data_IF_103120957707
#
_entry.id   IF_103120957707
#
_cell.length_a   1.000
_cell.length_b   1.000
_cell.length_c   1.000
_cell.angle_alpha   90.00
_cell.angle_beta   90.00
_cell.angle_gamma   90.00
#
_symmetry.space_group_name_H-M   'P 1'
#
loop_
_entity.id
_entity.type
_entity.pdbx_description
1 polymer ?
#
# COMPACT_ATOMS: atom_id res chain seq x y z
N UNK A 1 -35.61 -3.93 -0.37
CA UNK A 1 -34.59 -4.56 -1.57
C UNK A 1 -33.76 -3.40 -2.15
N UNK A 2 -32.50 -3.10 -1.78
CA UNK A 2 -31.78 -2.01 -2.12
C UNK A 2 -30.93 -2.77 -3.29
N UNK A 3 -30.30 -1.59 -5.07
CA UNK A 3 -29.51 -2.12 -5.51
C UNK A 3 -28.26 -2.38 -5.68
N UNK A 4 -27.25 -2.51 -6.28
CA UNK A 4 -25.78 -2.96 -6.01
C UNK A 4 -24.94 -1.38 -5.80
N UNK A 5 -25.95 -0.06 -6.24
CA UNK A 5 -25.57 1.36 -6.36
C UNK A 5 -26.67 2.48 -4.87
N UNK A 6 -27.27 1.20 -4.12
CA UNK A 6 -27.84 1.53 -3.08
C UNK A 6 -29.04 2.02 -3.08
N UNK A 7 -29.61 2.39 -4.08
CA UNK A 7 -31.18 2.64 -4.21
C UNK A 7 -32.24 1.67 -3.78
N UNK A 8 -33.11 2.40 -3.00
CA UNK A 8 -33.78 1.14 -2.67
C UNK A 8 -35.23 1.15 -3.55
N UNK A 9 -34.72 -0.40 -4.16
CA UNK A 9 -35.98 -0.78 -5.23
C UNK A 9 -36.82 -1.19 -4.98
N UNK A 10 -37.29 -1.83 -3.79
CA UNK A 10 -38.35 -2.66 -3.64
C UNK A 10 -38.45 -2.56 -2.06
N UNK A 11 -39.88 -2.61 -1.47
CA UNK A 11 -40.52 -2.85 -0.35
C UNK A 11 -41.19 -3.89 0.36
N UNK A 12 -41.42 -4.67 1.08
CA UNK A 12 -42.06 -6.11 1.13
C UNK A 12 -43.70 -4.99 1.47
N UNK A 13 -44.90 -5.71 0.83
CA UNK A 13 -45.99 -5.18 1.19
C UNK A 13 -46.51 -3.30 0.75
N UNK A 14 -45.68 -3.02 -0.05
CA UNK A 14 -45.64 -1.40 -1.15
C UNK A 14 -47.16 -0.88 -1.01
N UNK A 15 -47.43 -2.05 -1.95
CA UNK A 15 -49.23 -1.06 -1.87
C UNK A 15 -50.20 -1.46 -0.95
N UNK A 16 -49.79 -2.82 0.09
CA UNK A 16 -50.93 -2.82 0.85
C UNK A 16 -51.00 -2.08 2.34
N UNK A 17 -49.41 -1.67 2.70
CA UNK A 17 -49.41 -1.06 3.69
C UNK A 17 -48.55 0.19 3.68
N UNK A 18 -47.60 0.42 2.74
CA UNK A 18 -47.34 2.02 2.36
C UNK A 18 -48.57 2.63 1.07
N UNK A 19 -49.35 2.10 0.82
CA UNK A 19 -50.00 2.41 -0.28
C UNK A 19 -49.50 3.33 -1.57
N UNK A 20 -48.41 2.78 -2.01
CA UNK A 20 -47.38 3.15 -3.28
C UNK A 20 -46.97 4.71 -2.93
N UNK A 21 -47.18 5.12 -1.58
CA UNK A 21 -46.68 6.66 -1.14
C UNK A 21 -45.37 6.97 -0.62
N UNK A 22 -44.52 5.89 -0.34
CA UNK A 22 -43.21 5.55 0.23
C UNK A 22 -42.17 6.72 -0.65
N UNK A 23 -41.42 7.44 -0.81
CA UNK A 23 -40.58 8.61 -1.71
C UNK A 23 -39.74 7.44 -1.35
N UNK A 24 -39.08 6.63 -2.50
CA UNK A 24 -37.99 5.32 -2.14
C UNK A 24 -36.72 6.31 -2.59
N UNK A 25 -36.65 7.35 -3.45
CA UNK A 25 -35.38 8.08 -3.54
C UNK A 25 -34.80 8.69 -2.79
N UNK A 26 -35.51 9.43 -1.64
CA UNK A 26 -34.75 9.95 -0.66
C UNK A 26 -34.69 9.34 0.47
N UNK A 27 -34.62 7.68 0.19
CA UNK A 27 -34.51 6.73 1.41
C UNK A 27 -33.22 5.47 0.58
N UNK A 28 -32.44 5.91 0.06
CA UNK A 28 -31.63 5.39 -0.76
C UNK A 28 -30.55 5.03 0.32
N UNK A 29 -29.58 4.19 0.25
CA UNK A 29 -28.05 4.37 1.19
C UNK A 29 -27.23 5.03 0.91
N UNK A 30 -27.10 5.73 1.82
CA UNK A 30 -26.02 6.59 1.73
C UNK A 30 -24.23 6.30 0.62
N UNK A 31 -24.41 6.95 -0.42
CA UNK A 31 -23.15 7.07 -1.27
C UNK A 31 -21.39 6.98 -0.41
N UNK A 32 -20.78 6.88 -1.43
CA UNK A 32 -19.67 7.35 -0.74
C UNK A 32 -18.60 7.88 -2.38
N UNK A 33 -17.90 8.48 -2.60
CA UNK A 33 -17.34 8.87 -4.05
C UNK A 33 -16.33 7.71 -4.27
N UNK A 34 -16.26 6.98 -5.34
CA UNK A 34 -15.47 6.13 -5.45
C UNK A 34 -14.24 6.53 -6.68
N UNK A 35 -13.48 6.02 -6.46
CA UNK A 35 -12.50 6.34 -7.53
C UNK A 35 -11.30 5.19 -7.45
N UNK A 36 -10.32 4.69 -8.59
CA UNK A 36 -9.62 3.54 -8.71
C UNK A 36 -8.33 4.41 -9.08
N UNK A 37 -7.02 4.31 -8.64
CA UNK A 37 -5.63 4.38 -9.08
C UNK A 37 -5.01 3.14 -9.43
N UNK A 38 -4.96 2.72 -10.43
CA UNK A 38 -3.73 1.31 -11.32
C UNK A 38 -4.81 0.29 -10.73
N UNK A 39 -5.71 0.33 -10.55
CA UNK A 39 -6.91 -0.99 -10.10
C UNK A 39 -7.19 -1.10 -8.81
N UNK A 40 -6.00 0.00 -7.76
CA UNK A 40 -6.73 0.58 -6.01
C UNK A 40 -7.68 1.20 -6.34
N UNK A 41 -8.43 0.56 -5.47
CA UNK A 41 -9.94 1.51 -5.53
C UNK A 41 -10.00 2.15 -4.10
N UNK A 42 -10.33 3.27 -4.03
CA UNK A 42 -10.34 4.51 -3.05
C UNK A 42 -11.86 5.10 -2.41
N UNK A 43 -12.27 5.43 -1.36
CA UNK A 43 -13.42 5.77 -1.05
C UNK A 43 -13.26 7.04 -0.32
N UNK A 44 -14.18 8.20 -1.03
CA UNK A 44 -14.12 9.66 -0.06
C UNK A 44 -15.85 9.86 0.22
N UNK A 45 -15.62 10.22 1.50
CA UNK A 45 -17.42 10.66 2.17
C UNK A 45 -17.25 12.18 1.75
N UNK A 46 -16.65 12.61 1.64
CA UNK A 46 -16.41 14.61 1.40
C UNK A 46 -16.16 14.54 0.00
N UNK A 47 -17.98 15.12 -0.72
CA UNK A 47 -17.75 15.60 -2.44
C UNK A 47 -17.11 16.60 -2.75
N UNK A 48 -16.31 17.13 -1.76
CA UNK A 48 -15.64 18.53 -2.20
C UNK A 48 -14.19 18.11 -1.95
N UNK A 49 -14.10 17.05 -1.19
CA UNK A 49 -12.51 16.61 -1.56
C UNK A 49 -11.78 16.87 -2.67
N UNK A 50 -10.40 16.93 -2.97
CA UNK A 50 -9.97 16.70 -4.29
C UNK A 50 -9.97 15.01 -5.28
N UNK A 51 -9.55 15.27 -6.36
CA UNK A 51 -9.43 14.02 -7.06
C UNK A 51 -8.59 13.05 -6.34
N UNK A 52 -8.91 11.69 -6.66
CA UNK A 52 -7.49 10.72 -6.05
C UNK A 52 -6.23 11.27 -6.84
N UNK A 53 -6.17 11.43 -7.98
CA UNK A 53 -5.04 11.86 -8.41
C UNK A 53 -4.51 12.98 -8.07
N UNK A 54 -5.27 14.11 -7.43
CA UNK A 54 -4.90 14.87 -6.70
C UNK A 54 -4.05 14.77 -5.47
N UNK A 55 -5.18 14.12 -5.05
CA UNK A 55 -4.63 13.58 -3.46
C UNK A 55 -3.26 12.56 -2.98
N UNK A 56 -3.09 11.53 -4.30
CA UNK A 56 -2.03 10.86 -4.49
C UNK A 56 -0.67 12.32 -4.66
N UNK A 57 -0.93 13.47 -5.81
CA UNK A 57 0.10 14.62 -6.36
C UNK A 57 1.09 13.22 -6.77
N UNK A 58 2.78 13.82 -5.81
CA UNK A 58 4.17 13.53 -6.15
C UNK A 58 4.34 12.09 -5.96
N UNK A 59 2.63 11.82 -5.01
CA UNK A 59 3.20 10.42 -4.15
C UNK A 59 2.72 9.18 -5.43
N UNK A 60 2.15 9.54 -6.34
CA UNK A 60 1.45 8.75 -7.22
C UNK A 60 2.80 8.38 -8.19
N UNK A 61 3.52 9.39 -8.55
CA UNK A 61 5.03 9.00 -9.04
C UNK A 61 5.61 8.17 -8.57
N UNK A 62 5.86 7.87 -7.37
CA UNK A 62 6.72 6.44 -6.28
C UNK A 62 5.72 5.55 -6.31
N UNK A 63 4.50 5.38 -6.93
CA UNK A 63 3.51 4.28 -6.85
C UNK A 63 3.36 3.33 -8.05
N UNK A 64 3.08 4.07 -9.05
CA UNK A 64 3.80 4.19 -10.32
C UNK A 64 4.91 2.96 -10.88
N UNK A 65 6.05 3.12 -9.65
CA UNK A 65 7.26 2.79 -9.56
C UNK A 65 6.98 1.11 -9.97
N UNK A 66 5.91 0.67 -8.71
CA UNK A 66 5.63 -0.80 -8.67
C UNK A 66 4.34 -0.85 -9.58
N UNK A 67 3.14 -0.07 -9.38
CA UNK A 67 1.74 -0.25 -9.87
C UNK A 67 2.11 -0.57 -11.40
N UNK A 68 2.38 0.27 -11.61
CA UNK A 68 2.92 -0.14 -13.43
C UNK A 68 4.19 -0.88 -13.97
N UNK A 69 5.14 -1.00 -13.08
CA UNK A 69 6.67 -1.25 -13.14
C UNK A 69 6.97 -1.55 -14.86
N UNK A 70 7.15 -2.64 -15.19
CA UNK A 70 7.24 -3.31 -16.26
C UNK A 70 5.84 -3.33 -17.26
N UNK A 71 4.71 -2.82 -16.74
CA UNK A 71 3.81 -2.50 -17.84
C UNK A 71 2.73 -3.26 -17.21
N UNK A 72 2.97 -4.63 -15.97
CA UNK A 72 1.87 -5.81 -16.07
C UNK A 72 0.91 -5.28 -14.91
N UNK A 73 1.72 -4.49 -14.01
CA UNK A 73 1.38 -3.68 -12.88
C UNK A 73 1.04 -4.70 -11.53
N UNK A 74 0.25 -4.61 -10.61
CA UNK A 74 0.10 -5.53 -9.71
C UNK A 74 -1.25 -5.20 -8.96
N UNK A 75 -1.46 -6.56 -8.26
CA UNK A 75 -3.15 -6.70 -7.89
C UNK A 75 -2.65 -7.31 -6.09
N UNK A 76 -3.97 -7.37 -5.78
CA UNK A 76 -4.02 -7.68 -4.31
C UNK A 76 -4.66 -8.83 -4.22
N UNK A 77 -3.97 -10.03 -3.19
CA UNK A 77 -4.86 -11.25 -3.57
C UNK A 77 -5.12 -11.75 -2.35
N UNK A 78 -6.53 -11.98 -2.27
CA UNK A 78 -7.29 -12.77 -0.91
C UNK A 78 -7.13 -13.93 -1.31
N UNK A 79 -8.34 -14.14 -0.10
CA UNK A 79 -9.03 -13.22 1.26
C UNK A 79 -7.85 -13.04 2.19
N UNK A 80 -8.00 -11.48 2.67
CA UNK A 80 -7.21 -11.02 3.90
C UNK A 80 -7.37 -11.56 5.39
N UNK A 81 -6.04 -11.46 6.21
CA UNK A 81 -6.16 -11.80 7.32
C UNK A 81 -6.69 -10.95 8.10
N UNK A 82 -7.60 -11.38 9.20
CA UNK A 82 -8.03 -10.17 10.06
C UNK A 82 -7.95 -10.53 11.47
N UNK A 83 -7.17 -9.33 12.16
CA UNK A 83 -6.91 -9.75 13.56
C UNK A 83 -7.08 -8.29 14.17
N UNK A 84 -8.00 -8.32 15.63
CA UNK A 84 -7.68 -6.90 16.50
C UNK A 84 -6.35 -6.67 17.26
N UNK A 85 -5.73 -5.67 17.38
CA UNK A 85 -4.96 -5.26 17.69
C UNK A 85 -5.46 -4.16 18.43
N UNK A 86 -4.91 -4.17 20.38
CA UNK A 86 -5.08 -3.22 20.67
C UNK A 86 -3.93 -1.81 21.35
N UNK A 87 -4.24 -1.59 19.43
CA UNK A 87 -3.58 -0.56 19.82
C UNK A 87 -4.39 1.07 18.65
N UNK A 88 -3.74 2.12 19.18
CA UNK A 88 -4.36 3.07 18.43
C UNK A 88 -4.17 3.06 16.97
N UNK A 89 -4.78 3.42 15.76
CA UNK A 89 -4.16 3.26 14.18
C UNK A 89 -3.18 3.70 14.35
N UNK A 90 -2.47 5.01 14.69
CA UNK A 90 -1.53 5.76 14.06
C UNK A 90 -0.23 5.06 14.52
N UNK A 91 -0.12 4.15 15.65
CA UNK A 91 0.84 3.28 15.71
C UNK A 91 1.90 2.63 14.87
N UNK A 92 0.84 1.85 13.86
CA UNK A 92 1.48 0.79 13.01
C UNK A 92 1.60 1.54 11.92
N UNK A 93 0.78 2.99 11.99
CA UNK A 93 1.05 3.66 10.57
C UNK A 93 2.36 4.83 10.24
N UNK A 94 3.12 4.90 11.21
CA UNK A 94 3.86 5.63 11.82
C UNK A 94 5.11 4.30 11.57
N UNK A 95 5.07 3.48 12.47
CA UNK A 95 5.94 2.29 12.07
C UNK A 95 5.91 1.95 10.58
N UNK A 96 4.87 1.50 10.08
CA UNK A 96 5.14 1.81 8.37
C UNK A 96 5.80 2.66 7.58
N UNK A 97 5.87 3.64 8.06
CA UNK A 97 5.90 4.79 6.75
C UNK A 97 7.24 5.16 6.70
N UNK A 98 8.29 4.94 8.26
CA UNK A 98 9.26 5.48 7.69
C UNK A 98 10.14 4.86 9.28
N UNK A 99 9.34 3.83 9.90
CA UNK A 99 10.36 3.53 11.31
C UNK A 99 10.90 2.18 10.83
N UNK A 100 12.64 3.05 9.72
CA UNK A 100 13.50 1.45 9.77
C UNK A 100 14.32 1.43 11.10
N UNK A 101 14.27 2.53 11.88
CA UNK A 101 15.42 1.73 13.03
C UNK A 101 15.04 1.40 14.28
N UNK A 102 13.37 0.78 14.15
CA UNK A 102 12.78 -0.51 15.17
C UNK A 102 13.46 -1.73 14.60
N UNK A 103 13.76 -1.72 13.44
CA UNK A 103 14.39 -2.89 12.51
C UNK A 103 14.96 -3.53 13.42
N UNK A 104 16.75 -3.45 13.35
CA UNK A 104 17.51 -4.09 13.97
C UNK A 104 17.82 -4.08 15.09
N UNK A 105 16.56 -3.74 15.99
CA UNK A 105 15.91 -3.77 17.21
C UNK A 105 15.10 -4.62 18.14
N UNK A 106 14.09 -4.53 17.25
CA UNK A 106 12.62 -5.26 17.28
C UNK A 106 13.22 -6.74 16.31
N UNK A 107 13.54 -6.73 15.12
CA UNK A 107 13.38 -8.17 15.02
C UNK A 107 15.02 -8.81 14.42
N UNK A 108 15.88 -8.14 15.45
CA UNK A 108 17.09 -8.59 15.50
C UNK A 108 16.99 -10.25 15.31
N UNK A 109 16.30 -10.98 16.51
CA UNK A 109 16.63 -12.14 16.08
C UNK A 109 15.93 -12.98 14.88
N UNK A 110 15.30 -12.10 13.98
CA UNK A 110 14.41 -12.79 12.90
C UNK A 110 15.30 -12.25 12.22
N UNK A 111 16.21 -11.25 11.73
CA UNK A 111 17.46 -10.57 11.07
C UNK A 111 18.40 -11.68 11.26
N UNK A 112 18.79 -12.28 12.41
CA UNK A 112 19.70 -13.19 12.69
C UNK A 112 19.71 -15.08 12.07
N UNK A 113 18.42 -14.71 11.96
CA UNK A 113 18.36 -16.39 11.60
C UNK A 113 18.20 -16.39 10.23
N UNK A 114 17.71 -15.26 9.68
CA UNK A 114 17.40 -14.45 7.71
C UNK A 114 18.57 -14.43 7.70
N UNK A 115 19.70 -13.83 8.14
CA UNK A 115 21.42 -13.49 7.21
C UNK A 115 21.02 -12.60 5.93
N UNK A 116 21.57 -13.33 5.07
CA UNK A 116 21.33 -12.28 3.91
C UNK A 116 21.76 -11.11 3.80
N UNK A 117 21.13 -9.90 3.36
CA UNK A 117 21.51 -8.51 2.99
C UNK A 117 21.11 -7.74 4.32
N UNK A 118 19.85 -8.30 4.93
CA UNK A 118 19.39 -7.78 6.09
C UNK A 118 20.13 -8.11 7.20
N UNK A 119 21.12 -8.96 7.60
CA UNK A 119 21.11 -9.71 8.27
C UNK A 119 21.91 -8.89 9.45
N UNK A 120 22.56 -7.62 8.72
CA UNK A 120 23.46 -7.12 9.77
C UNK A 120 23.26 -5.47 10.15
N UNK A 121 21.99 -5.58 9.78
CA UNK A 121 21.19 -4.59 10.26
C UNK A 121 20.92 -5.50 12.14
N UNK A 122 20.46 -6.29 12.49
CA UNK A 122 20.72 -6.67 13.70
C UNK A 122 21.54 -6.12 14.37
N UNK A 123 20.78 -5.19 15.80
CA UNK A 123 21.70 -4.92 16.98
C UNK A 123 22.06 -3.53 16.37
N UNK A 124 21.69 -2.89 15.52
CA UNK A 124 21.91 -1.67 15.16
C UNK A 124 23.32 -0.68 15.11
N UNK A 125 24.28 -1.83 14.97
CA UNK A 125 25.74 -1.33 14.96
C UNK A 125 25.52 0.29 14.45
N UNK A 126 26.55 0.93 14.92
CA UNK A 126 27.00 2.30 14.88
C UNK A 126 27.67 2.74 13.48
N UNK A 127 28.37 1.38 13.02
CA UNK A 127 29.43 1.64 12.16
C UNK A 127 28.73 1.56 10.52
N UNK A 128 28.16 1.05 10.41
CA UNK A 128 26.61 1.04 9.56
C UNK A 128 26.66 1.75 8.90
N UNK A 129 26.62 2.20 7.57
CA UNK A 129 27.07 3.49 6.01
C UNK A 129 25.06 3.85 6.14
N UNK A 130 24.14 3.73 7.15
CA UNK A 130 22.77 3.74 6.61
C UNK A 130 22.54 4.48 5.42
N UNK A 131 23.18 5.79 5.37
CA UNK A 131 22.96 6.97 4.83
C UNK A 131 23.37 6.19 3.18
N UNK A 132 23.93 5.44 2.99
CA UNK A 132 24.63 4.93 1.91
C UNK A 132 24.19 3.48 1.08
N UNK A 133 22.70 3.04 2.09
CA UNK A 133 21.65 2.03 2.06
C UNK A 133 20.71 2.05 1.64
N UNK A 134 19.91 3.78 1.83
CA UNK A 134 18.54 3.94 1.36
C UNK A 134 18.50 5.49 1.13
N UNK A 135 17.12 5.28 1.32
CA UNK A 135 16.71 7.02 1.80
C UNK A 135 15.49 7.02 2.25
N UNK A 136 14.86 8.30 2.64
CA UNK A 136 13.29 8.47 3.29
C UNK A 136 12.61 9.48 2.65
N UNK A 137 11.50 9.38 1.76
CA UNK A 137 10.38 10.54 1.21
C UNK A 137 8.89 10.72 2.19
N UNK A 138 9.05 11.93 1.99
CA UNK A 138 7.27 12.08 1.97
C UNK A 138 7.03 13.16 1.48
N UNK A 139 5.74 13.03 1.23
CA UNK A 139 5.14 14.16 0.01
C UNK A 139 3.94 14.88 0.98
N UNK A 140 3.36 16.16 0.34
CA UNK A 140 2.44 16.84 0.59
C UNK A 140 1.39 16.56 1.24
N UNK A 141 0.34 15.13 0.60
CA UNK A 141 -0.51 14.68 1.46
C UNK A 141 0.16 14.00 2.87
N UNK A 142 1.20 13.69 3.08
CA UNK A 142 0.84 13.16 4.06
C UNK A 142 1.62 11.39 4.09
N UNK A 143 1.27 10.92 2.70
CA UNK A 143 2.24 9.68 2.38
C UNK A 143 3.68 9.59 2.45
N UNK A 144 4.01 8.57 2.49
CA UNK A 144 5.60 8.65 2.77
C UNK A 144 5.92 6.84 2.66
N UNK A 145 7.29 6.52 2.49
CA UNK A 145 8.09 5.70 2.33
C UNK A 145 9.59 5.77 2.80
N UNK A 146 10.23 4.52 3.54
CA UNK A 146 11.61 4.18 3.44
C UNK A 146 11.99 3.47 2.60
N UNK A 147 13.28 3.40 2.13
CA UNK A 147 13.68 2.32 0.94
C UNK A 147 14.98 1.80 1.62
N UNK A 148 15.07 0.61 1.40
CA UNK A 148 16.91 -0.06 1.34
C UNK A 148 17.05 -0.71 0.10
N UNK A 149 18.16 -0.36 -0.47
CA UNK A 149 18.37 -0.40 -1.86
C UNK A 149 19.07 -1.73 -2.14
N UNK A 150 18.56 -2.59 -3.39
CA UNK A 150 19.04 -3.78 -3.70
C UNK A 150 18.55 -4.74 -2.20
N UNK A 151 17.29 -4.38 -1.65
CA UNK A 151 16.74 -5.30 -0.75
C UNK A 151 15.38 -5.68 -1.44
N UNK A 152 14.85 -5.75 -2.01
CA UNK A 152 13.57 -6.18 -2.80
C UNK A 152 13.38 -7.41 -2.40
N UNK A 153 13.96 -8.92 -2.51
CA UNK A 153 14.06 -10.02 -2.60
C UNK A 153 14.39 -10.24 -0.87
N UNK A 154 15.19 -9.30 -0.08
CA UNK A 154 16.03 -9.85 0.79
C UNK A 154 15.32 -10.70 1.98
N UNK A 155 13.95 -10.67 2.35
CA UNK A 155 13.38 -11.41 3.47
C UNK A 155 12.90 -12.74 2.93
N UNK A 156 12.75 -12.93 1.42
CA UNK A 156 12.17 -14.52 0.73
C UNK A 156 13.49 -15.26 0.66
N UNK A 157 13.18 -16.19 2.02
CA UNK A 157 14.01 -17.53 1.99
C UNK A 157 13.92 -18.35 0.40
N UNK A 158 13.10 -18.43 -0.22
CA UNK A 158 12.74 -19.58 -1.21
C UNK A 158 12.41 -18.12 -2.19
N UNK A 159 13.32 -17.91 -3.25
CA UNK A 159 13.20 -16.69 -4.06
C UNK A 159 13.58 -16.40 -5.33
N UNK A 160 14.24 -17.76 -5.53
CA UNK A 160 14.37 -18.34 -7.04
C UNK A 160 13.59 -17.66 -7.96
N UNK A 161 12.29 -17.56 -8.36
CA UNK A 161 11.60 -17.14 -9.11
C UNK A 161 11.30 -16.04 -8.67
N UNK A 162 10.89 -15.15 -7.32
CA UNK A 162 11.47 -13.35 -7.88
C UNK A 162 12.29 -12.98 -7.69
N UNK A 163 13.69 -13.70 -7.98
CA UNK A 163 14.98 -13.18 -8.27
C UNK A 163 14.31 -12.97 -10.09
N UNK A 164 14.55 -14.32 -10.37
CA UNK A 164 14.47 -14.36 -12.19
C UNK A 164 13.24 -13.33 -12.58
N UNK A 165 12.35 -12.84 -11.60
CA UNK A 165 11.50 -11.95 -12.10
C UNK A 165 12.03 -10.15 -11.98
N UNK A 166 12.67 -10.36 -11.18
CA UNK A 166 13.18 -8.93 -10.41
C UNK A 166 14.29 -8.48 -11.64
N UNK A 167 14.93 -9.70 -12.39
CA UNK A 167 15.99 -9.83 -13.27
C UNK A 167 15.42 -9.28 -14.70
N UNK A 168 14.63 -9.37 -15.02
CA UNK A 168 13.78 -9.73 -16.32
C UNK A 168 12.80 -8.22 -16.37
N UNK A 169 12.88 -8.01 -15.15
CA UNK A 169 12.06 -6.50 -15.54
C UNK A 169 12.56 -5.49 -15.12
N UNK A 170 13.73 -5.25 -14.06
CA UNK A 170 14.21 -4.27 -13.73
C UNK A 170 15.32 -3.34 -15.24
N UNK A 171 15.84 -4.14 -15.63
CA UNK A 171 15.84 -3.71 -17.24
C UNK A 171 14.82 -2.78 -18.17
N UNK A 172 13.46 -3.25 -18.22
CA UNK A 172 12.17 -2.86 -18.79
C UNK A 172 11.54 -1.77 -17.86
N UNK A 173 11.73 -1.75 -16.51
CA UNK A 173 11.47 -0.73 -15.57
C UNK A 173 12.29 0.53 -15.70
N UNK A 174 13.68 0.33 -16.39
CA UNK A 174 14.55 1.52 -16.83
C UNK A 174 14.16 2.35 -17.88
N UNK A 175 13.48 1.37 -18.87
CA UNK A 175 13.22 1.67 -20.07
C UNK A 175 12.09 2.38 -20.02
N UNK A 176 11.43 2.03 -19.34
CA UNK A 176 9.87 2.66 -18.72
C UNK A 176 9.75 3.78 -18.04
N UNK A 177 10.18 3.25 -17.13
CA UNK A 177 10.01 4.38 -15.97
C UNK A 177 11.36 6.03 -15.84
N UNK A 178 12.64 5.09 -16.29
CA UNK A 178 13.69 5.66 -15.73
C UNK A 178 14.73 4.82 -14.69
N UNK A 179 15.92 5.00 -14.64
CA UNK A 179 17.20 4.55 -13.80
C UNK A 179 16.69 4.63 -12.16
N UNK A 180 16.35 6.13 -11.98
CA UNK A 180 16.29 6.34 -10.55
C UNK A 180 14.49 5.60 -10.01
N UNK A 181 13.90 5.16 -10.81
CA UNK A 181 12.45 4.14 -10.50
C UNK A 181 13.07 2.80 -10.71
N UNK A 182 14.03 2.51 -11.82
CA UNK A 182 14.25 0.93 -11.60
C UNK A 182 15.14 0.90 -10.04
N UNK A 183 16.39 1.75 -9.48
CA UNK A 183 16.85 1.73 -8.86
C UNK A 183 15.63 2.03 -7.49
N UNK A 184 14.79 2.30 -7.20
CA UNK A 184 13.32 2.35 -6.37
C UNK A 184 12.90 0.94 -6.51
N UNK A 185 12.22 0.55 -7.68
CA UNK A 185 11.85 -1.02 -7.78
C UNK A 185 12.88 -2.41 -7.02
N UNK A 186 14.37 -1.94 -7.51
CA UNK A 186 15.04 -2.80 -6.47
C UNK A 186 15.46 -2.92 -5.29
N UNK A 187 14.41 -1.84 -4.67
CA UNK A 187 14.62 -1.43 -3.40
C UNK A 187 13.78 -2.43 -2.38
N UNK A 188 14.07 -2.57 -0.60
CA UNK A 188 12.17 -3.24 -0.06
C UNK A 188 11.82 -1.74 0.51
N UNK A 189 10.73 -1.34 0.29
CA UNK A 189 9.98 -0.47 0.91
C UNK A 189 9.38 -0.56 2.17
N UNK A 190 9.13 0.25 2.79
CA UNK A 190 7.99 0.34 4.37
C UNK A 190 7.44 1.49 3.53
N UNK A 191 5.87 1.14 3.46
CA UNK A 191 5.26 2.84 3.12
C UNK A 191 4.06 2.72 3.55
N UNK A 192 3.42 4.15 4.33
CA UNK A 192 2.14 4.37 4.21
C UNK A 192 1.90 5.00 3.52
N UNK A 193 0.16 4.86 2.66
CA UNK A 193 -0.46 5.89 2.04
C UNK A 193 -1.57 6.65 2.92
N UNK A 194 -1.10 7.46 3.30
CA UNK A 194 -2.09 8.22 4.40
C UNK A 194 -3.73 8.07 4.23
N UNK A 195 -4.53 8.16 5.18
CA UNK A 195 -3.90 7.28 6.64
C UNK A 195 -3.67 6.56 7.17
N UNK A 196 -4.29 5.14 6.81
CA UNK A 196 -4.76 4.33 7.26
C UNK A 196 -4.23 2.82 6.38
N UNK A 197 -3.29 3.02 5.01
CA UNK A 197 -3.45 2.29 4.10
C UNK A 197 -1.50 1.77 4.34
N UNK A 198 -0.91 0.93 4.64
CA UNK A 198 0.15 0.68 4.20
C UNK A 198 1.07 -0.52 4.38
N UNK A 199 1.93 -0.83 3.53
CA UNK A 199 2.97 -2.07 2.38
C UNK A 199 4.02 -1.78 2.96
N UNK A 200 4.57 -2.87 2.78
CA UNK A 200 5.91 -3.30 2.28
C UNK A 200 6.24 -4.09 0.93
N UNK A 201 6.70 -3.25 -0.01
CA UNK A 201 7.16 -3.82 -1.45
C UNK A 201 8.66 -4.34 -1.30
N UNK A 202 8.79 -5.82 -2.00
CA UNK A 202 9.68 -6.20 -1.93
C UNK A 202 9.31 -7.64 -1.14
N UNK A 203 8.86 -7.69 0.54
CA UNK A 203 8.25 -8.77 1.31
C UNK A 203 6.74 -8.94 0.69
N UNK A 204 6.12 -7.61 0.02
CA UNK A 204 4.63 -8.42 -0.78
C UNK A 204 3.35 -8.24 0.54
N UNK A 205 3.93 -7.76 1.46
CA UNK A 205 2.53 -7.33 2.47
C UNK A 205 1.82 -6.09 2.09
N UNK A 206 0.37 -6.27 2.28
CA UNK A 206 -0.79 -5.03 2.43
C UNK A 206 -1.63 -5.16 3.26
N UNK A 207 -1.43 -3.88 4.06
CA UNK A 207 -2.20 -3.56 5.32
C UNK A 207 -3.52 -2.12 5.21
N UNK A 208 -4.39 -2.53 5.85
CA UNK A 208 -5.55 -1.51 6.29
C UNK A 208 -5.96 -1.55 7.40
#
# INVERSE_FOLDING_TARGET
>A
VFSTDGKLVDVPLREKCYHDELDRDSLSLKTIRVESYRGFVFGCFDETAPSLEDFLGDWGWYLDTWMVGAGEGAELVGPPMKSILKCNWKVPTENFVGDGYHVGWTHASALHVLGGELGGLAGNQAEMPFDELGIQVTTRHGHGFGVIDNAAIAIHAKRDEYAKYMEETIPKVAENLGEPRAKLFNGHWNCSTFPNCSFLYGTNIFKV
#
